data_IF_753309144322
#
_entry.id   IF_753309144322
#
_cell.length_a   1.000
_cell.length_b   1.000
_cell.length_c   1.000
_cell.angle_alpha   90.00
_cell.angle_beta   90.00
_cell.angle_gamma   90.00
#
_symmetry.space_group_name_H-M   'P 1'
#
loop_
_entity.id
_entity.type
_entity.pdbx_description
1 polymer ?
#
# COMPACT_ATOMS: atom_id res chain seq x y z
N UNK A 1 -37.78 -31.37 18.11
CA UNK A 1 -36.76 -31.57 17.71
C UNK A 1 -35.57 -30.74 18.00
N UNK A 2 -34.66 -30.58 19.16
CA UNK A 2 -33.94 -29.72 19.44
C UNK A 2 -32.34 -29.65 18.50
N UNK A 3 -32.17 -28.95 17.58
CA UNK A 3 -31.17 -28.48 16.32
C UNK A 3 -30.14 -28.39 17.29
N UNK A 4 -29.39 -29.18 17.56
CA UNK A 4 -28.24 -29.59 18.20
C UNK A 4 -27.25 -28.95 17.80
N UNK A 5 -26.95 -27.36 17.87
CA UNK A 5 -25.74 -26.97 16.88
C UNK A 5 -24.20 -27.66 17.59
N UNK A 6 -24.17 -28.86 17.20
CA UNK A 6 -22.92 -29.26 17.40
C UNK A 6 -21.83 -28.54 17.37
N UNK A 7 -21.08 -28.40 18.85
CA UNK A 7 -19.98 -27.41 18.44
C UNK A 7 -19.00 -27.92 17.35
N UNK A 8 -17.80 -27.27 16.38
CA UNK A 8 -16.64 -27.45 15.54
C UNK A 8 -16.11 -28.33 16.16
N UNK A 9 -15.86 -29.37 15.12
CA UNK A 9 -14.94 -30.24 15.80
C UNK A 9 -13.62 -29.40 16.00
N UNK A 10 -12.54 -29.45 17.55
CA UNK A 10 -11.50 -29.08 17.47
C UNK A 10 -10.24 -28.42 16.62
N UNK A 11 -10.00 -28.70 15.84
CA UNK A 11 -9.69 -28.84 14.66
C UNK A 11 -9.42 -27.66 13.58
N UNK A 12 -10.85 -27.38 13.28
CA UNK A 12 -11.56 -26.30 12.81
C UNK A 12 -11.28 -25.31 13.28
N UNK A 13 -11.85 -24.96 14.63
CA UNK A 13 -11.20 -23.88 15.21
C UNK A 13 -9.30 -23.35 15.55
N UNK A 14 -8.92 -24.17 15.38
CA UNK A 14 -7.31 -23.79 15.28
C UNK A 14 -6.81 -23.43 13.89
N UNK A 15 -7.38 -24.43 12.80
CA UNK A 15 -7.50 -23.72 11.47
C UNK A 15 -7.63 -22.64 11.20
N UNK A 16 -8.87 -22.23 11.29
CA UNK A 16 -9.11 -20.74 11.49
C UNK A 16 -8.25 -19.72 11.86
N UNK A 17 -8.60 -20.08 13.28
CA UNK A 17 -7.45 -18.93 14.04
C UNK A 17 -5.94 -19.02 13.05
N UNK A 18 -5.47 -19.93 12.96
CA UNK A 18 -4.28 -20.21 12.01
C UNK A 18 -4.26 -19.11 10.91
N UNK A 19 -5.17 -19.49 9.90
CA UNK A 19 -5.55 -18.89 8.74
C UNK A 19 -5.63 -17.34 8.54
N UNK A 20 -6.30 -16.91 10.18
CA UNK A 20 -6.44 -15.34 10.07
C UNK A 20 -5.39 -14.90 10.47
N UNK A 21 -4.25 -15.66 11.23
CA UNK A 21 -3.20 -14.69 11.46
C UNK A 21 -2.53 -14.60 10.15
N UNK A 22 -2.30 -15.65 9.45
CA UNK A 22 -1.83 -15.58 8.60
C UNK A 22 -2.13 -14.75 7.57
N UNK A 23 -3.30 -14.41 7.08
CA UNK A 23 -4.01 -13.26 6.03
C UNK A 23 -3.28 -11.95 7.53
N UNK A 24 -3.29 -11.26 7.92
CA UNK A 24 -3.03 -10.56 9.00
C UNK A 24 -1.45 -10.27 8.67
N UNK A 25 -0.80 -11.24 9.00
CA UNK A 25 0.82 -11.13 8.56
C UNK A 25 0.54 -10.51 7.78
N UNK A 26 0.30 -11.02 6.31
CA UNK A 26 0.88 -11.08 5.12
C UNK A 26 0.01 -9.51 4.88
N UNK A 27 -0.97 -8.99 5.21
CA UNK A 27 -1.72 -7.80 4.96
C UNK A 27 -1.00 -6.69 5.75
N UNK A 28 -0.58 -6.55 7.04
CA UNK A 28 0.67 -5.65 7.53
C UNK A 28 1.77 -5.83 6.37
N UNK A 29 2.58 -7.05 6.26
CA UNK A 29 3.85 -7.09 5.42
C UNK A 29 3.32 -5.94 4.15
N UNK A 30 2.35 -6.67 3.38
CA UNK A 30 1.49 -5.61 1.89
C UNK A 30 1.58 -4.36 2.92
N UNK A 31 1.18 -3.77 3.48
CA UNK A 31 1.17 -2.41 4.25
C UNK A 31 2.76 -1.70 4.10
N UNK A 32 3.42 -2.80 4.59
CA UNK A 32 4.83 -2.14 5.19
C UNK A 32 5.75 -2.12 3.71
N UNK A 33 5.45 -2.90 2.44
CA UNK A 33 6.16 -2.80 1.48
C UNK A 33 5.21 -2.00 0.56
N UNK A 34 4.36 -1.25 0.63
CA UNK A 34 3.49 0.16 0.02
C UNK A 34 4.24 0.93 0.98
N UNK A 35 4.28 1.35 1.90
CA UNK A 35 5.10 2.57 2.73
C UNK A 35 6.12 2.39 2.30
N UNK A 36 7.12 1.54 2.42
CA UNK A 36 8.52 1.64 1.91
C UNK A 36 8.62 2.17 0.58
N UNK A 37 7.69 1.20 -0.52
CA UNK A 37 7.74 1.77 -2.14
C UNK A 37 7.46 3.24 -2.05
N UNK A 38 6.66 4.29 -1.27
CA UNK A 38 6.47 5.09 -1.87
C UNK A 38 7.50 6.07 -1.04
N UNK A 39 8.25 5.87 0.36
CA UNK A 39 9.06 6.80 0.56
C UNK A 39 10.46 6.31 -0.44
N UNK A 40 10.97 5.14 -1.20
CA UNK A 40 11.59 5.11 -2.20
C UNK A 40 11.46 6.06 -3.15
N UNK A 41 10.27 6.08 -3.49
CA UNK A 41 9.71 6.49 -4.68
C UNK A 41 10.29 8.01 -4.56
N UNK A 42 9.88 8.99 -3.30
CA UNK A 42 10.32 10.19 -2.81
C UNK A 42 11.85 10.40 -2.88
N UNK A 43 12.55 9.17 -2.61
CA UNK A 43 13.75 9.54 -2.54
C UNK A 43 14.32 9.80 -3.76
N UNK A 44 13.94 8.51 -5.15
CA UNK A 44 14.36 8.39 -6.09
C UNK A 44 14.14 9.62 -7.14
N UNK A 45 12.90 10.30 -6.69
CA UNK A 45 12.49 11.42 -7.82
C UNK A 45 13.51 12.71 -6.90
N UNK A 46 14.07 12.42 -5.71
CA UNK A 46 14.40 13.62 -5.42
C UNK A 46 16.15 13.35 -5.87
N UNK A 47 16.69 12.03 -5.93
CA UNK A 47 18.32 11.66 -6.71
C UNK A 47 17.96 12.52 -8.28
N UNK A 48 16.79 11.97 -8.92
CA UNK A 48 16.59 12.21 -10.32
C UNK A 48 16.89 13.69 -10.44
N UNK A 49 15.73 14.11 -9.63
CA UNK A 49 15.96 16.05 -10.05
C UNK A 49 17.37 16.71 -9.79
N UNK A 50 18.17 15.82 -8.33
CA UNK A 50 19.67 16.57 -8.05
C UNK A 50 20.43 16.17 -9.44
N UNK A 51 20.24 15.02 -10.10
CA UNK A 51 20.83 15.12 -11.31
C UNK A 51 20.47 15.49 -12.87
N UNK A 52 19.45 16.54 -12.53
CA UNK A 52 19.21 17.19 -13.53
C UNK A 52 18.03 16.05 -14.51
N UNK A 53 17.62 15.53 -14.14
CA UNK A 53 15.84 15.19 -14.71
C UNK A 53 14.94 16.21 -14.40
N UNK A 54 14.14 16.13 -15.43
CA UNK A 54 12.74 16.85 -15.06
C UNK A 54 11.78 15.93 -14.42
N UNK A 55 11.17 16.49 -13.18
CA UNK A 55 9.47 15.71 -13.19
C UNK A 55 9.11 16.19 -14.03
N UNK A 56 8.07 15.03 -14.49
CA UNK A 56 7.30 14.82 -16.03
C UNK A 56 5.76 14.91 -15.20
N UNK A 57 5.81 14.66 -14.22
CA UNK A 57 4.11 14.57 -13.47
C UNK A 57 3.85 16.50 -12.96
N UNK A 58 2.52 16.85 -13.81
CA UNK A 58 2.33 18.58 -14.10
C UNK A 58 2.05 18.79 -12.35
N UNK A 59 1.55 18.00 -11.99
CA UNK A 59 0.90 18.01 -10.30
C UNK A 59 1.99 17.58 -9.20
N UNK A 60 2.67 16.83 -9.22
CA UNK A 60 3.93 16.38 -8.32
C UNK A 60 4.96 18.22 -8.61
N UNK A 61 5.14 18.58 -10.02
CA UNK A 61 5.66 19.18 -9.86
C UNK A 61 5.37 20.46 -9.26
N UNK A 62 4.18 21.53 -9.70
CA UNK A 62 3.60 22.21 -8.96
C UNK A 62 3.87 21.75 -7.32
N UNK A 63 3.64 20.92 -7.14
CA UNK A 63 3.22 20.57 -5.34
C UNK A 63 5.48 21.10 -4.56
N UNK A 64 5.92 20.14 -5.45
CA UNK A 64 7.37 20.45 -5.13
C UNK A 64 7.84 21.85 -5.25
N UNK A 65 7.21 22.75 -5.96
CA UNK A 65 7.74 24.27 -6.49
C UNK A 65 7.17 24.73 -5.05
N UNK A 66 5.83 24.44 -4.59
CA UNK A 66 5.32 25.63 -3.54
C UNK A 66 5.94 25.07 -2.12
N UNK A 67 5.71 23.37 -1.93
CA UNK A 67 5.77 23.50 -0.53
C UNK A 67 7.30 22.45 -0.36
N UNK A 68 8.20 22.43 -1.48
CA UNK A 68 9.55 21.40 -1.30
C UNK A 68 9.11 20.11 -1.50
N UNK A 69 10.12 19.33 -1.93
CA UNK A 69 10.25 18.27 -2.15
C UNK A 69 9.50 17.08 -1.21
N UNK A 70 10.01 17.01 -0.34
CA UNK A 70 9.99 16.29 1.46
C UNK A 70 8.18 16.49 1.42
N UNK A 71 7.87 17.18 1.64
CA UNK A 71 6.98 17.70 1.82
C UNK A 71 5.49 17.80 1.29
N UNK A 72 5.90 18.13 -0.51
CA UNK A 72 4.85 17.29 -1.52
C UNK A 72 4.93 15.92 -1.16
N UNK A 73 6.36 15.39 -1.66
CA UNK A 73 6.11 13.97 -1.31
C UNK A 73 5.36 13.46 -0.10
N UNK A 74 5.32 13.60 1.02
CA UNK A 74 4.84 13.39 2.02
C UNK A 74 3.01 13.41 2.23
N UNK A 75 2.78 14.58 1.42
CA UNK A 75 1.16 15.00 1.58
C UNK A 75 0.44 14.24 0.85
N UNK A 76 1.48 14.05 -0.76
CA UNK A 76 1.23 13.29 -1.74
C UNK A 76 0.79 11.73 -1.63
N UNK A 77 1.98 10.64 -0.97
CA UNK A 77 2.16 9.57 -0.69
C UNK A 77 1.07 9.29 0.46
N UNK A 78 1.30 10.68 1.48
CA UNK A 78 0.34 10.16 3.09
C UNK A 78 -1.14 10.36 2.60
N UNK A 79 -1.60 11.31 1.39
CA UNK A 79 -2.77 11.57 0.94
C UNK A 79 -3.38 9.67 0.82
N UNK A 80 -2.46 8.98 -0.42
CA UNK A 80 -2.94 7.92 -1.01
C UNK A 80 -2.44 6.69 0.15
N UNK A 81 -1.89 6.60 1.26
CA UNK A 81 -2.05 5.94 1.93
C UNK A 81 -3.12 6.23 2.94
N UNK A 82 -4.10 7.35 3.25
CA UNK A 82 -4.56 7.18 3.98
C UNK A 82 -6.18 6.86 3.68
N UNK A 83 -5.97 7.64 2.38
CA UNK A 83 -6.90 7.11 0.90
C UNK A 83 -7.29 5.30 0.84
N UNK A 84 -6.26 4.40 0.48
CA UNK A 84 -6.08 3.12 1.01
C UNK A 84 -6.49 2.60 2.54
N UNK A 85 -6.15 3.59 3.64
CA UNK A 85 -6.58 2.42 4.80
C UNK A 85 -7.94 2.69 4.98
N UNK A 86 -8.73 3.95 4.67
CA UNK A 86 -9.85 4.33 4.76
C UNK A 86 -10.60 3.24 3.98
N UNK A 87 -10.22 2.99 2.68
CA UNK A 87 -10.92 2.18 1.48
C UNK A 87 -11.20 0.93 2.66
N UNK A 88 -9.54 0.75 3.03
CA UNK A 88 -9.49 -1.18 3.40
C UNK A 88 -10.71 -1.07 5.18
N UNK A 89 -10.68 -0.06 5.71
CA UNK A 89 -11.34 0.20 7.50
C UNK A 89 -13.16 -0.32 6.76
N UNK A 90 -13.70 0.71 5.40
CA UNK A 90 -14.61 0.77 4.81
C UNK A 90 -15.05 -0.45 4.59
N UNK A 91 -14.43 -1.28 4.00
CA UNK A 91 -14.54 -2.74 2.83
C UNK A 91 -15.84 -3.42 3.62
N UNK A 92 -15.24 -4.12 4.94
CA UNK A 92 -16.35 -5.07 5.84
C UNK A 92 -17.37 -4.35 6.25
N UNK A 93 -17.96 -2.74 6.06
CA UNK A 93 -19.03 -2.07 6.21
C UNK A 93 -19.86 -2.44 4.98
N UNK A 94 -19.31 -2.55 4.08
CA UNK A 94 -20.05 -2.14 2.84
C UNK A 94 -20.53 -4.22 2.13
N UNK A 95 -19.87 -4.59 2.35
CA UNK A 95 -19.78 -6.18 2.09
C UNK A 95 -19.99 -6.97 3.27
N UNK A 96 -20.23 -8.22 4.26
CA UNK A 96 -20.77 -9.09 4.69
C UNK A 96 -19.44 -10.13 4.49
N UNK A 97 -19.13 -10.15 3.19
CA UNK A 97 -18.11 -11.41 2.68
C UNK A 97 -16.73 -10.20 2.32
N UNK A 98 -16.81 -9.10 2.40
CA UNK A 98 -15.08 -8.29 2.55
C UNK A 98 -14.07 -8.77 3.28
N UNK A 99 -14.66 -8.96 4.31
CA UNK A 99 -13.12 -9.27 5.29
C UNK A 99 -12.12 -10.31 4.38
N UNK A 100 -12.99 -11.20 3.61
CA UNK A 100 -11.73 -12.23 2.80
C UNK A 100 -10.75 -11.51 1.63
N UNK A 101 -11.12 -10.15 1.09
CA UNK A 101 -10.99 -9.74 0.43
C UNK A 101 -9.99 -8.46 0.70
N UNK A 102 -9.93 -7.80 2.05
CA UNK A 102 -9.14 -6.70 2.08
C UNK A 102 -7.84 -6.80 2.35
N UNK A 103 -6.93 -7.93 1.88
CA UNK A 103 -5.90 -7.67 1.64
C UNK A 103 -5.51 -6.91 -0.16
N UNK A 104 -6.70 -7.60 -0.65
CA UNK A 104 -6.39 -6.35 -2.11
C UNK A 104 -6.17 -4.98 -2.19
N UNK A 105 -6.75 -4.37 -0.91
CA UNK A 105 -6.52 -3.11 -0.98
C UNK A 105 -4.51 -2.91 -1.08
N UNK A 106 -3.72 -2.92 0.18
CA UNK A 106 -2.55 -3.11 0.38
C UNK A 106 -2.09 -3.64 -0.84
N UNK A 107 -2.23 -4.44 -1.61
CA UNK A 107 -1.72 -4.83 -2.07
C UNK A 107 -1.58 -4.21 -3.51
N UNK A 108 -2.98 -3.35 -4.14
CA UNK A 108 -3.25 -2.90 -5.08
C UNK A 108 -2.66 -1.39 -4.67
N UNK A 109 -1.83 -1.24 -3.70
CA UNK A 109 -1.29 -0.19 -3.13
C UNK A 109 0.05 -0.48 -3.42
N UNK A 110 0.71 -1.48 -3.21
CA UNK A 110 1.99 -2.03 -3.16
C UNK A 110 2.95 -2.12 -4.54
N UNK A 111 1.80 -2.49 -5.37
CA UNK A 111 2.43 -3.07 -6.51
C UNK A 111 2.30 -2.07 -7.99
N UNK A 112 1.55 -0.81 -7.99
CA UNK A 112 1.55 0.04 -8.93
C UNK A 112 2.80 1.03 -8.06
N UNK A 113 2.82 1.40 -6.68
CA UNK A 113 4.12 1.89 -5.90
C UNK A 113 5.55 1.59 -6.52
N UNK A 114 5.47 0.09 -6.49
CA UNK A 114 6.96 -0.99 -6.64
C UNK A 114 6.75 -0.52 -8.49
N UNK A 115 5.89 -0.48 -8.72
CA UNK A 115 6.17 -0.44 -10.33
C UNK A 115 7.03 1.26 -10.81
N UNK A 116 6.43 2.09 -9.89
CA UNK A 116 6.77 3.68 -10.08
C UNK A 116 8.43 3.84 -9.36
N UNK A 117 8.94 3.08 -8.59
CA UNK A 117 10.34 2.88 -8.03
C UNK A 117 11.23 2.07 -9.03
N UNK A 118 10.63 1.18 -9.63
CA UNK A 118 11.76 0.33 -10.78
C UNK A 118 11.97 1.22 -11.67
N UNK A 119 11.08 1.29 -12.36
CA UNK A 119 10.95 3.11 -13.40
C UNK A 119 11.91 3.94 -13.41
N UNK A 120 11.62 4.40 -11.75
CA UNK A 120 12.25 5.58 -11.90
C UNK A 120 13.43 5.25 -11.03
N UNK A 121 14.30 3.94 -10.93
CA UNK A 121 15.37 3.52 -10.47
C UNK A 121 16.26 3.51 -11.44
N UNK A 122 15.73 2.53 -12.79
CA UNK A 122 16.10 2.62 -14.42
C UNK A 122 16.48 3.90 -15.46
N UNK A 123 15.69 4.59 -15.00
CA UNK A 123 15.44 5.60 -15.26
C UNK A 123 16.90 6.52 -14.78
N UNK A 124 16.89 6.45 -13.72
CA UNK A 124 18.43 7.03 -12.76
C UNK A 124 19.92 6.63 -13.64
N UNK A 125 19.82 5.28 -13.32
CA UNK A 125 20.80 4.12 -13.58
C UNK A 125 20.97 4.44 -15.37
N UNK A 126 19.91 5.04 -16.17
CA UNK A 126 20.31 5.03 -17.46
C UNK A 126 20.96 6.40 -17.98
N UNK A 127 20.94 7.10 -16.75
CA UNK A 127 21.48 8.27 -16.93
C UNK A 127 22.59 9.23 -16.33
N UNK A 128 23.19 8.02 -15.38
CA UNK A 128 24.49 7.91 -14.79
C UNK A 128 25.20 7.53 -15.14
#
# INVERSE_FOLDING_TARGET
MVDGHLPPPPDTERSTASYHRWMDARTRTLWVLAALAMVLDIALTGVGLSIGLAERNHVARVFIDEFGLLRAGLLLKGFALAVGYLAWRLLPHLDGNAHRHRYFVPLGLALPSWAAVGINAVTILSVS
#
